data_IF_148334560188
#
_entry.id   IF_148334560188
#
_cell.length_a   1.000
_cell.length_b   1.000
_cell.length_c   1.000
_cell.angle_alpha   90.00
_cell.angle_beta   90.00
_cell.angle_gamma   90.00
#
_symmetry.space_group_name_H-M   'P 1'
#
loop_
_entity.id
_entity.type
_entity.pdbx_description
1 polymer ?
#
# COMPACT_ATOMS: atom_id res chain seq x y z
N UNK A 1 5.73 28.63 -4.35
CA UNK A 1 4.35 29.07 -4.41
C UNK A 1 3.56 28.69 -3.64
N UNK A 2 2.91 27.42 -3.95
CA UNK A 2 1.74 27.21 -3.04
C UNK A 2 2.56 26.26 -1.76
N UNK A 3 3.56 25.43 -1.78
CA UNK A 3 4.54 24.81 -1.49
C UNK A 3 4.90 25.68 0.14
N UNK A 4 5.84 26.64 -0.20
CA UNK A 4 6.29 27.43 1.06
C UNK A 4 5.41 28.33 1.25
N UNK A 5 3.95 28.80 0.70
CA UNK A 5 2.71 29.53 1.41
C UNK A 5 2.39 28.50 2.39
N UNK A 6 1.91 27.84 2.00
CA UNK A 6 1.30 26.45 3.10
C UNK A 6 2.40 25.43 3.88
N UNK A 7 3.75 25.58 3.49
CA UNK A 7 4.47 24.74 4.16
C UNK A 7 4.56 23.54 3.81
N UNK A 8 4.13 23.22 2.40
CA UNK A 8 3.74 21.57 2.22
C UNK A 8 5.29 21.46 1.75
N UNK A 9 5.48 19.97 1.64
CA UNK A 9 6.80 19.44 1.19
C UNK A 9 7.02 19.20 -0.03
N UNK A 10 5.71 19.07 -0.89
CA UNK A 10 5.55 18.95 -2.56
C UNK A 10 4.33 19.63 -2.93
N UNK A 11 4.43 19.29 -4.27
CA UNK A 11 3.35 20.31 -5.13
C UNK A 11 1.98 19.38 -4.48
N UNK A 12 0.85 20.15 -4.01
CA UNK A 12 -0.29 19.71 -3.65
C UNK A 12 -1.33 19.18 -5.12
N UNK A 13 -2.16 18.52 -5.14
CA UNK A 13 -3.21 18.10 -5.86
C UNK A 13 -2.48 17.46 -7.57
N UNK A 14 -1.77 16.88 -7.08
CA UNK A 14 -1.42 15.71 -8.10
C UNK A 14 -2.13 15.20 -8.77
N UNK A 15 -2.50 15.13 -10.22
CA UNK A 15 -3.80 14.05 -10.71
C UNK A 15 -3.60 12.88 -10.79
N UNK A 16 -2.09 12.03 -10.94
CA UNK A 16 -2.08 10.82 -10.22
C UNK A 16 -1.98 10.58 -8.59
N UNK A 17 -2.71 9.49 -8.40
CA UNK A 17 -2.49 8.73 -7.22
C UNK A 17 -0.72 8.48 -6.71
N UNK A 18 -0.39 8.85 -5.78
CA UNK A 18 1.27 8.99 -5.39
C UNK A 18 1.16 8.13 -3.99
N UNK A 19 1.71 6.59 -4.53
CA UNK A 19 1.79 5.63 -3.36
C UNK A 19 2.58 5.72 -2.16
N UNK A 20 3.18 6.81 -1.94
CA UNK A 20 3.61 7.00 -0.60
C UNK A 20 2.86 7.80 -0.15
N UNK A 21 2.06 8.70 -0.56
CA UNK A 21 0.86 8.41 0.28
C UNK A 21 -0.32 7.55 0.77
N UNK A 22 0.08 6.46 0.85
CA UNK A 22 -0.76 5.40 1.18
C UNK A 22 -1.30 5.27 2.85
N UNK A 23 -2.79 5.55 2.72
CA UNK A 23 -2.97 5.56 4.09
C UNK A 23 -3.05 4.21 4.50
N UNK A 24 -2.73 3.10 5.18
CA UNK A 24 -3.08 1.51 5.71
C UNK A 24 -4.34 2.06 6.81
N UNK A 25 -5.23 1.94 6.88
CA UNK A 25 -5.96 1.82 7.68
C UNK A 25 -5.91 0.24 7.93
N UNK A 26 -6.60 0.13 9.40
CA UNK A 26 -6.07 -0.96 10.54
C UNK A 26 -6.53 -2.41 9.57
N UNK A 27 -7.60 -2.43 8.94
CA UNK A 27 -7.75 -3.67 7.75
C UNK A 27 -6.73 -3.76 6.96
N UNK A 28 -6.35 -2.91 5.91
CA UNK A 28 -5.40 -2.74 5.19
C UNK A 28 -3.97 -3.51 6.14
N UNK A 29 -3.68 -2.86 7.04
CA UNK A 29 -2.40 -3.06 7.41
C UNK A 29 -2.58 -4.71 8.04
N UNK A 30 -3.55 -5.57 8.77
CA UNK A 30 -3.95 -6.89 8.81
C UNK A 30 -3.64 -7.60 7.15
N UNK A 31 -4.30 -6.69 6.13
CA UNK A 31 -4.33 -7.74 4.94
C UNK A 31 -2.93 -7.79 5.01
N UNK A 32 -2.21 -6.74 4.75
CA UNK A 32 -0.65 -7.05 4.66
C UNK A 32 0.30 -7.54 5.50
N UNK A 33 0.20 -7.43 6.78
CA UNK A 33 0.84 -8.09 7.35
C UNK A 33 0.59 -9.63 7.50
N UNK A 34 -0.70 -10.29 7.26
CA UNK A 34 -0.97 -11.87 6.84
C UNK A 34 -0.51 -12.41 5.21
N UNK A 35 -0.05 -11.23 4.36
CA UNK A 35 0.29 -11.53 3.43
C UNK A 35 1.67 -11.57 3.83
N UNK A 36 2.59 -10.58 3.84
CA UNK A 36 3.69 -11.14 4.33
C UNK A 36 4.75 -12.64 5.33
N UNK A 37 3.80 -12.83 6.20
CA UNK A 37 3.75 -13.76 6.77
C UNK A 37 3.45 -14.73 6.11
N UNK A 38 2.57 -15.36 5.31
CA UNK A 38 2.39 -16.10 4.35
C UNK A 38 3.97 -16.08 3.17
N UNK A 39 4.05 -15.26 2.73
CA UNK A 39 5.20 -14.99 1.75
C UNK A 39 6.48 -15.77 2.39
N UNK A 40 6.92 -15.47 3.66
CA UNK A 40 8.10 -15.84 4.87
C UNK A 40 8.07 -17.00 4.83
N UNK A 41 6.67 -17.61 4.76
CA UNK A 41 6.19 -19.01 5.51
C UNK A 41 6.22 -20.20 4.51
N UNK A 42 6.33 -19.51 2.89
CA UNK A 42 6.09 -20.26 2.03
C UNK A 42 4.81 -20.82 1.75
N UNK A 43 4.03 -20.35 2.22
CA UNK A 43 2.53 -20.78 1.90
C UNK A 43 2.15 -20.66 0.03
N UNK A 44 1.73 -21.81 -0.45
CA UNK A 44 1.39 -21.68 -2.21
C UNK A 44 0.76 -21.00 -2.38
N UNK A 45 -0.16 -20.25 -1.60
CA UNK A 45 -1.61 -19.79 -2.33
C UNK A 45 -1.72 -18.43 -1.52
N UNK A 46 -2.60 -17.24 -1.56
CA UNK A 46 -2.76 -16.21 -0.53
C UNK A 46 -3.79 -15.80 -1.05
N UNK A 47 -5.36 -15.67 -0.58
CA UNK A 47 -6.47 -14.55 -1.93
C UNK A 47 -6.49 -13.63 -1.20
N UNK A 48 -6.49 -12.51 -1.43
CA UNK A 48 -7.13 -11.34 -0.59
C UNK A 48 -8.58 -10.89 -1.54
N UNK A 49 -9.62 -11.23 -0.59
CA UNK A 49 -10.64 -10.83 -0.94
C UNK A 49 -11.35 -9.49 -0.12
N UNK A 50 -12.56 -9.53 -0.78
CA UNK A 50 -13.36 -8.54 -0.29
C UNK A 50 -14.07 -7.30 -1.33
N UNK A 51 -14.78 -6.33 -1.57
CA UNK A 51 -16.14 -5.60 -2.34
C UNK A 51 -15.24 -4.93 -2.98
N UNK A 52 -15.80 -4.49 -4.10
CA UNK A 52 -15.25 -3.44 -5.46
C UNK A 52 -15.23 -2.38 -4.02
N UNK A 53 -13.84 -1.78 -4.79
CA UNK A 53 -13.05 -0.61 -4.24
C UNK A 53 -12.96 -0.19 -3.04
N UNK A 54 -12.59 -1.24 -2.07
CA UNK A 54 -12.07 -1.76 -0.83
C UNK A 54 -10.44 -1.49 -0.51
N UNK A 55 -10.12 -1.56 -1.96
CA UNK A 55 -8.36 -1.31 -1.92
C UNK A 55 -7.44 -2.73 -2.13
N UNK A 56 -8.09 -3.66 -2.37
CA UNK A 56 -7.69 -5.24 -2.46
C UNK A 56 -6.38 -4.41 -3.37
N UNK A 57 -6.31 -4.26 -4.70
CA UNK A 57 -4.96 -4.01 -5.37
C UNK A 57 -4.12 -3.16 -4.95
N UNK A 58 -4.78 -2.10 -3.94
CA UNK A 58 -3.74 -1.28 -3.65
C UNK A 58 -3.15 -1.70 -2.48
N UNK A 59 -3.25 -2.99 -1.35
CA UNK A 59 -3.06 -3.88 -0.55
C UNK A 59 -1.74 -4.76 -1.44
N UNK A 60 -1.97 -5.19 -2.34
CA UNK A 60 -1.28 -5.92 -2.91
C UNK A 60 0.20 -5.34 -4.12
N UNK A 61 -0.10 -3.88 -4.12
CA UNK A 61 0.79 -2.73 -4.59
C UNK A 61 1.65 -2.81 -3.00
N UNK A 62 1.33 -2.37 -1.99
CA UNK A 62 1.86 -1.90 -1.30
C UNK A 62 2.71 -3.08 -0.52
N UNK A 63 2.25 -4.55 -0.49
CA UNK A 63 2.98 -6.21 -0.38
C UNK A 63 4.52 -6.08 -1.83
N UNK A 64 4.46 -5.51 -2.32
CA UNK A 64 5.55 -5.67 -4.14
C UNK A 64 6.76 -4.41 -3.32
N UNK A 65 5.61 -3.17 -2.90
CA UNK A 65 6.89 -2.18 -1.82
C UNK A 65 8.07 -2.65 -0.68
N UNK A 66 7.16 -3.73 0.13
CA UNK A 66 8.16 -4.18 1.17
C UNK A 66 8.63 -5.67 0.95
N UNK A 67 8.48 -6.40 0.11
CA UNK A 67 9.51 -7.80 -0.59
C UNK A 67 10.59 -6.57 -0.61
N UNK A 68 11.41 -7.59 0.07
CA UNK A 68 13.36 -7.54 -0.25
C UNK A 68 13.70 -8.23 -1.50
N UNK A 69 14.37 -7.31 -2.41
CA UNK A 69 15.16 -7.69 -3.57
C UNK A 69 15.31 -9.32 -3.77
N UNK A 70 15.34 -9.93 -2.64
CA UNK A 70 16.10 -11.18 -2.73
C UNK A 70 14.80 -12.58 -2.82
N UNK A 71 13.77 -11.70 -2.36
CA UNK A 71 12.53 -12.86 -2.88
C UNK A 71 12.40 -13.22 -4.22
#
# INVERSE_FOLDING_TARGET
>A
MYEEYFRLKEKPFSLTPDPEFLFLSDSHQQALEHLLFGLESGEGFIVVSGDIGVGKTTVCRALLRRIPERF
#
